data_IF_824378481901
#
_entry.id   IF_824378481901
#
_cell.length_a   1.000
_cell.length_b   1.000
_cell.length_c   1.000
_cell.angle_alpha   90.00
_cell.angle_beta   90.00
_cell.angle_gamma   90.00
#
_symmetry.space_group_name_H-M   'P 1'
#
loop_
_entity.id
_entity.type
_entity.pdbx_description
1 polymer ?
#
# COMPACT_ATOMS: atom_id res chain seq x y z
N UNK A 1 63.98 54.97 -3.98
CA UNK A 1 63.92 54.34 -3.19
C UNK A 1 62.35 53.99 -3.79
N UNK A 2 61.93 52.60 -3.36
CA UNK A 2 61.60 51.39 -2.17
C UNK A 2 60.79 51.19 -1.72
N UNK A 3 60.41 50.12 -1.51
CA UNK A 3 58.92 49.94 -0.83
C UNK A 3 57.12 49.87 -1.84
N UNK A 4 56.37 48.73 -1.95
CA UNK A 4 56.62 47.31 -1.48
C UNK A 4 55.56 46.79 -2.37
N UNK A 5 55.35 45.92 -3.26
CA UNK A 5 53.87 45.31 -3.60
C UNK A 5 53.51 44.53 -2.28
N UNK A 6 51.95 44.54 -2.06
CA UNK A 6 51.56 43.71 -1.01
C UNK A 6 49.96 43.16 -1.95
N UNK A 7 50.47 41.69 -2.24
CA UNK A 7 49.86 41.21 -2.96
C UNK A 7 48.65 40.36 -1.93
N UNK A 8 47.43 40.81 -1.94
CA UNK A 8 46.12 40.08 -1.15
C UNK A 8 45.71 39.28 -2.41
N UNK A 9 46.35 38.30 -1.83
CA UNK A 9 44.67 36.74 -2.99
C UNK A 9 43.73 36.57 -2.01
N UNK A 10 42.61 37.30 -2.78
CA UNK A 10 41.12 36.87 -2.27
C UNK A 10 41.48 34.99 -2.39
N UNK A 11 41.07 34.60 -1.39
CA UNK A 11 41.09 32.91 -1.70
C UNK A 11 39.24 33.04 -1.51
N UNK A 12 38.97 32.52 -2.85
CA UNK A 12 37.50 32.07 -3.15
C UNK A 12 37.40 30.79 -2.77
N UNK A 13 36.46 30.75 -1.37
CA UNK A 13 36.10 29.70 -1.22
C UNK A 13 35.67 28.36 -1.77
N UNK A 14 35.95 27.61 -2.46
CA UNK A 14 35.37 26.17 -2.90
C UNK A 14 34.40 25.89 -2.88
N UNK A 15 33.11 25.99 -3.41
CA UNK A 15 32.00 25.23 -3.23
C UNK A 15 31.66 23.93 -3.40
N UNK A 16 31.90 22.97 -2.32
CA UNK A 16 32.07 21.78 -2.03
C UNK A 16 30.74 21.45 -2.80
N UNK A 17 31.13 20.28 -3.83
CA UNK A 17 30.41 19.89 -4.30
C UNK A 17 29.86 18.36 -4.27
N UNK A 18 29.78 18.42 -2.95
CA UNK A 18 29.26 17.32 -2.19
C UNK A 18 27.56 16.68 -2.42
N UNK A 19 26.67 17.77 -2.15
CA UNK A 19 25.65 17.46 -2.72
C UNK A 19 24.70 16.98 -4.11
N UNK A 20 25.87 17.38 -5.13
CA UNK A 20 25.65 16.85 -6.41
C UNK A 20 26.20 15.21 -6.33
N UNK A 21 27.09 15.28 -6.25
CA UNK A 21 27.70 13.43 -6.09
C UNK A 21 26.89 13.19 -5.37
N UNK A 22 26.64 13.33 -4.37
CA UNK A 22 25.23 12.62 -3.30
C UNK A 22 24.31 11.93 -3.65
N UNK A 23 23.56 12.88 -4.45
CA UNK A 23 22.40 12.98 -5.23
C UNK A 23 22.56 12.06 -6.45
N UNK A 24 24.14 11.87 -7.17
CA UNK A 24 24.32 10.82 -8.36
C UNK A 24 24.72 9.43 -7.72
N UNK A 25 25.06 9.23 -6.28
CA UNK A 25 25.27 8.29 -5.96
C UNK A 25 24.25 7.51 -5.46
N UNK A 26 23.11 8.18 -5.02
CA UNK A 26 21.69 7.64 -4.52
C UNK A 26 21.03 6.99 -5.48
N UNK A 27 21.39 8.08 -6.81
CA UNK A 27 20.26 7.56 -8.27
C UNK A 27 21.38 6.48 -8.73
N UNK A 28 22.40 6.28 -8.95
CA UNK A 28 23.27 5.02 -9.28
C UNK A 28 22.52 3.62 -8.94
N UNK A 29 21.91 3.39 -7.12
CA UNK A 29 21.34 2.70 -6.78
C UNK A 29 19.93 2.47 -6.93
N UNK A 30 19.25 3.30 -7.00
CA UNK A 30 17.49 3.45 -7.42
C UNK A 30 17.16 2.79 -8.68
N UNK A 31 16.77 1.82 -8.30
CA UNK A 31 16.22 1.38 -9.50
C UNK A 31 14.59 1.76 -9.56
N UNK A 32 14.26 2.76 -10.91
CA UNK A 32 12.80 3.10 -11.19
C UNK A 32 12.05 1.76 -11.13
N UNK A 33 10.64 2.17 -10.93
CA UNK A 33 9.85 1.06 -11.28
C UNK A 33 9.57 0.84 -12.39
N UNK A 34 9.47 -0.41 -13.25
CA UNK A 34 9.23 -0.05 -14.72
C UNK A 34 7.85 -0.35 -15.21
N UNK A 35 7.12 1.02 -15.03
CA UNK A 35 6.16 1.53 -14.91
C UNK A 35 5.27 1.00 -16.71
N UNK A 36 6.45 1.21 -17.50
CA UNK A 36 6.14 0.68 -18.76
C UNK A 36 5.54 -0.48 -19.35
N UNK A 37 5.80 -1.70 -18.11
CA UNK A 37 5.60 -3.34 -18.33
C UNK A 37 4.21 -3.62 -17.87
N UNK A 38 3.75 -2.43 -17.03
CA UNK A 38 2.18 -2.42 -16.61
C UNK A 38 1.16 -1.55 -17.77
N UNK A 39 1.63 -1.29 -18.74
CA UNK A 39 0.66 -0.43 -19.85
C UNK A 39 0.38 0.80 -19.74
N UNK A 40 0.75 1.85 -18.72
CA UNK A 40 0.46 3.23 -17.87
C UNK A 40 0.80 3.99 -19.25
N UNK A 41 0.14 3.83 -20.01
CA UNK A 41 0.21 4.58 -21.41
C UNK A 41 -1.16 4.64 -21.73
N UNK A 42 -1.77 6.35 -21.24
CA UNK A 42 -3.19 6.65 -21.91
C UNK A 42 -4.36 5.83 -21.76
N UNK A 43 -4.85 4.99 -20.83
CA UNK A 43 -5.81 4.01 -20.78
C UNK A 43 -7.27 4.88 -20.44
N UNK A 44 -7.00 6.24 -19.84
CA UNK A 44 -8.46 7.01 -19.28
C UNK A 44 -8.87 7.68 -20.57
N UNK A 45 -8.63 7.34 -21.67
CA UNK A 45 -9.39 8.00 -22.78
C UNK A 45 -10.34 6.92 -23.37
N UNK A 46 -9.94 5.26 -22.71
CA UNK A 46 -10.78 4.37 -23.39
C UNK A 46 -11.70 3.50 -22.22
N UNK A 47 -12.94 4.02 -22.55
CA UNK A 47 -13.80 3.61 -21.23
C UNK A 47 -14.50 1.67 -21.65
N UNK A 48 -13.97 1.35 -22.62
CA UNK A 48 -14.44 0.45 -23.57
C UNK A 48 -13.03 -0.72 -23.48
N UNK A 49 -12.09 -0.73 -22.08
CA UNK A 49 -11.34 -1.57 -22.05
C UNK A 49 -11.64 -2.90 -21.48
N UNK A 50 -11.46 -4.39 -21.98
CA UNK A 50 -12.04 -5.50 -21.97
C UNK A 50 -11.66 -5.73 -19.88
N UNK A 51 -12.69 -5.91 -19.15
CA UNK A 51 -12.63 -6.44 -17.70
C UNK A 51 -11.35 -7.30 -17.58
N UNK A 52 -11.51 -8.39 -18.31
CA UNK A 52 -10.14 -9.59 -18.20
C UNK A 52 -8.75 -8.57 -18.58
N UNK A 53 -8.37 -8.11 -19.21
CA UNK A 53 -7.39 -7.38 -19.68
C UNK A 53 -6.71 -6.44 -18.57
N UNK A 54 -8.09 -5.59 -18.49
CA UNK A 54 -7.39 -4.94 -16.64
C UNK A 54 -7.33 -5.91 -15.64
N UNK A 55 -8.23 -6.86 -15.53
CA UNK A 55 -7.72 -7.77 -14.19
C UNK A 55 -6.17 -8.74 -14.74
N UNK A 56 -6.02 -8.95 -15.77
CA UNK A 56 -4.36 -9.05 -16.33
C UNK A 56 -3.30 -8.72 -15.25
N UNK A 57 -3.89 -6.84 -16.27
CA UNK A 57 -2.50 -6.34 -15.94
C UNK A 57 -2.61 -6.17 -13.96
N UNK A 58 -3.35 -5.88 -13.65
CA UNK A 58 -3.34 -5.62 -12.03
C UNK A 58 -2.77 -7.63 -11.04
N UNK A 59 -3.35 -8.61 -11.64
CA UNK A 59 -2.64 -10.07 -11.35
C UNK A 59 -1.46 -9.69 -11.70
N UNK A 60 -0.72 -9.34 -12.58
CA UNK A 60 0.62 -9.15 -13.13
C UNK A 60 1.29 -7.67 -12.44
N UNK A 61 1.13 -6.61 -11.80
CA UNK A 61 1.41 -5.88 -10.53
C UNK A 61 1.17 -6.58 -9.27
N UNK A 62 0.20 -7.22 -9.07
CA UNK A 62 0.22 -8.10 -7.75
C UNK A 62 1.74 -9.08 -7.55
N UNK A 63 1.75 -9.71 -8.63
CA UNK A 63 3.20 -10.98 -8.87
C UNK A 63 3.78 -10.54 -8.96
N UNK A 64 4.53 -9.08 -9.64
CA UNK A 64 5.21 -8.36 -9.23
C UNK A 64 5.77 -7.83 -8.19
N UNK A 65 4.58 -7.25 -7.67
CA UNK A 65 5.27 -6.16 -6.22
C UNK A 65 5.18 -7.62 -4.93
N UNK A 66 4.57 -8.37 -5.24
CA UNK A 66 4.71 -9.26 -3.91
C UNK A 66 6.13 -10.41 -4.02
N UNK A 67 6.82 -10.12 -5.17
CA UNK A 67 8.33 -10.41 -5.18
C UNK A 67 8.40 -12.06 -5.44
N UNK A 68 8.35 -12.80 -6.18
CA UNK A 68 8.30 -13.81 -6.51
C UNK A 68 9.24 -14.33 -7.39
N UNK A 69 9.94 -13.34 -7.74
CA UNK A 69 11.05 -13.85 -9.02
C UNK A 69 12.32 -13.32 -8.40
N UNK A 70 12.89 -12.74 -7.63
CA UNK A 70 14.01 -11.91 -7.09
C UNK A 70 14.73 -12.25 -5.97
N UNK A 71 15.76 -12.89 -6.02
CA UNK A 71 16.98 -13.04 -4.49
C UNK A 71 17.56 -11.93 -3.67
N UNK A 72 16.99 -12.36 -2.71
CA UNK A 72 17.62 -11.78 -1.84
C UNK A 72 19.39 -11.24 -1.19
N UNK A 73 18.65 -9.31 -1.36
CA UNK A 73 19.85 -8.82 -0.90
C UNK A 73 19.69 -8.68 0.74
N UNK A 74 20.26 -8.35 1.64
CA UNK A 74 19.93 -8.02 2.90
C UNK A 74 18.80 -6.74 3.24
N UNK A 75 18.01 -7.04 3.49
CA UNK A 75 16.93 -5.62 3.90
C UNK A 75 17.45 -4.76 4.30
N UNK A 76 17.62 -3.88 4.30
CA UNK A 76 17.65 -2.40 4.29
C UNK A 76 16.07 -1.90 4.64
N UNK A 77 16.08 -1.40 5.85
CA UNK A 77 14.83 -0.12 6.30
C UNK A 77 15.25 0.80 6.29
N UNK A 78 14.89 1.66 5.63
CA UNK A 78 14.97 3.10 5.78
C UNK A 78 13.72 3.75 5.85
N UNK A 79 13.64 4.70 7.36
CA UNK A 79 11.97 5.68 7.37
C UNK A 79 12.51 7.03 7.45
N UNK A 80 13.82 7.22 7.03
CA UNK A 80 14.29 9.17 6.84
C UNK A 80 13.84 9.19 5.67
N UNK A 81 13.42 8.82 4.43
CA UNK A 81 13.44 8.89 3.13
C UNK A 81 11.98 10.00 3.42
N UNK A 82 11.36 10.76 2.83
CA UNK A 82 10.89 12.00 2.57
C UNK A 82 9.43 11.09 1.77
N UNK A 83 8.15 11.46 1.76
CA UNK A 83 6.99 10.72 1.07
C UNK A 83 7.20 10.70 -0.32
N UNK A 84 7.96 11.98 -0.79
CA UNK A 84 8.41 12.23 -2.55
C UNK A 84 9.23 11.28 -2.79
N UNK A 85 10.11 11.11 -2.27
CA UNK A 85 11.09 10.16 -2.39
C UNK A 85 10.47 8.30 -2.46
N UNK A 86 9.66 8.01 -1.58
CA UNK A 86 8.91 6.92 -1.35
C UNK A 86 8.00 6.75 -2.50
N UNK A 87 7.58 7.67 -2.91
CA UNK A 87 6.50 7.65 -3.89
C UNK A 87 7.39 7.38 -5.40
N UNK A 88 8.47 7.64 -5.86
CA UNK A 88 9.40 7.86 -6.69
C UNK A 88 10.01 6.33 -6.89
N UNK A 89 10.98 6.54 -5.93
CA UNK A 89 11.59 5.39 -5.13
C UNK A 89 11.58 4.39 -4.76
N UNK A 90 10.53 2.86 -4.30
CA UNK A 90 10.11 2.66 -3.19
C UNK A 90 11.08 1.84 -2.61
N UNK A 91 12.06 1.42 -3.46
CA UNK A 91 13.09 0.12 -3.22
C UNK A 91 14.18 1.01 -1.81
N UNK A 92 14.26 2.47 -1.95
CA UNK A 92 15.37 3.13 -0.99
C UNK A 92 14.22 2.85 0.89
N UNK A 93 13.00 2.89 0.97
CA UNK A 93 12.43 2.52 1.98
C UNK A 93 12.91 0.68 2.06
N UNK A 94 12.89 0.34 1.42
CA UNK A 94 13.04 -1.67 1.57
C UNK A 94 12.98 -2.13 -0.05
N UNK A 95 14.25 -3.06 0.29
CA UNK A 95 14.57 -3.88 -0.78
C UNK A 95 13.61 -4.84 -1.01
N UNK A 96 12.85 -5.15 -2.11
CA UNK A 96 12.00 -6.33 -3.12
C UNK A 96 12.71 -7.58 -2.16
N UNK A 97 11.75 -8.17 -1.16
CA UNK A 97 12.10 -9.39 -1.39
C UNK A 97 10.68 -10.54 -0.98
N UNK A 98 10.16 -11.74 -0.76
CA UNK A 98 9.05 -12.31 -0.83
C UNK A 98 7.78 -12.04 -0.23
N UNK A 99 6.93 -11.28 -0.34
CA UNK A 99 5.95 -11.52 0.64
C UNK A 99 5.14 -12.87 1.38
N UNK A 100 5.39 -13.88 0.24
CA UNK A 100 4.42 -15.29 0.61
C UNK A 100 6.06 -16.09 1.04
N UNK A 101 6.58 -15.80 1.79
CA UNK A 101 7.83 -16.21 2.83
C UNK A 101 6.89 -17.10 4.18
N UNK A 102 7.69 -18.54 4.42
CA UNK A 102 6.95 -19.13 5.10
C UNK A 102 7.17 -18.34 6.08
N UNK A 103 6.22 -18.17 7.63
CA UNK A 103 6.04 -17.58 8.53
C UNK A 103 7.52 -18.83 9.25
N UNK A 104 8.50 -17.59 9.86
CA UNK A 104 9.45 -17.96 10.16
C UNK A 104 10.16 -17.00 11.75
N UNK A 105 9.60 -15.96 11.49
CA UNK A 105 9.57 -14.97 12.90
C UNK A 105 8.57 -14.34 13.45
N UNK A 106 8.24 -14.05 14.67
CA UNK A 106 7.35 -13.95 15.65
C UNK A 106 7.66 -12.58 15.36
N UNK A 107 6.92 -11.50 15.42
CA UNK A 107 7.10 -10.36 15.47
C UNK A 107 7.13 -9.97 16.67
N UNK A 108 8.33 -8.88 17.23
CA UNK A 108 8.96 -8.21 17.95
C UNK A 108 9.37 -6.63 17.63
N UNK A 109 9.87 -5.93 18.92
CA UNK A 109 10.40 -4.83 18.63
C UNK A 109 11.49 -4.59 17.70
N UNK A 110 12.67 -6.23 17.43
CA UNK A 110 13.96 -6.00 16.55
C UNK A 110 12.97 -6.08 15.11
N UNK A 111 12.08 -6.35 15.01
CA UNK A 111 11.30 -6.69 13.69
C UNK A 111 10.35 -5.86 13.19
N UNK A 112 9.86 -4.74 13.48
CA UNK A 112 8.62 -4.01 13.52
C UNK A 112 9.25 -3.16 12.29
N UNK A 113 10.11 -1.96 12.61
CA UNK A 113 10.78 -1.48 11.61
C UNK A 113 10.31 -1.95 10.04
N UNK A 114 11.25 -3.13 9.95
CA UNK A 114 11.47 -4.42 8.99
C UNK A 114 9.93 -4.60 8.47
N UNK A 115 8.70 -5.08 9.02
CA UNK A 115 7.71 -5.49 8.38
C UNK A 115 7.02 -3.97 7.90
N UNK A 116 7.10 -2.81 8.64
CA UNK A 116 6.65 -2.06 7.96
C UNK A 116 6.92 -1.30 6.56
N UNK A 117 8.55 -1.69 6.42
CA UNK A 117 9.13 -1.00 5.63
C UNK A 117 8.99 -1.70 4.51
N UNK A 118 8.85 -2.79 4.45
CA UNK A 118 8.61 -3.83 3.29
C UNK A 118 7.12 -3.79 2.59
N UNK A 119 5.92 -3.28 3.74
CA UNK A 119 4.53 -3.47 3.64
C UNK A 119 4.91 -1.88 3.10
N UNK A 120 5.26 -1.30 3.34
CA UNK A 120 5.46 0.26 2.57
C UNK A 120 6.06 0.29 1.59
N UNK A 121 6.97 -0.14 0.80
CA UNK A 121 7.29 -0.17 0.16
C UNK A 121 6.68 -0.70 -0.93
N UNK A 122 6.44 -2.21 -0.53
CA UNK A 122 5.39 -2.89 -1.96
C UNK A 122 4.18 -2.03 -2.20
N UNK A 123 3.70 -1.60 -1.01
CA UNK A 123 2.71 -0.32 -1.41
C UNK A 123 3.16 0.63 -2.47
N UNK A 124 3.95 1.61 -1.81
CA UNK A 124 4.44 2.50 -3.15
C UNK A 124 4.93 1.88 -4.36
N UNK A 125 5.22 0.35 -4.60
CA UNK A 125 5.29 -0.31 -5.60
C UNK A 125 4.38 -0.25 -6.39
N UNK A 126 3.28 -0.61 -5.43
CA UNK A 126 1.76 -0.98 -6.58
C UNK A 126 1.28 0.48 -6.72
N UNK A 127 1.65 1.28 -6.03
CA UNK A 127 0.62 2.62 -6.71
C UNK A 127 1.27 3.29 -7.54
N UNK A 128 2.66 3.14 -8.29
CA UNK A 128 3.06 3.18 -10.08
C UNK A 128 2.63 2.48 -10.35
N UNK A 129 2.13 1.17 -9.96
CA UNK A 129 1.77 0.45 -11.51
C UNK A 129 0.38 1.06 -11.86
N UNK A 130 -0.04 1.41 -10.75
CA UNK A 130 -1.47 2.07 -11.20
C UNK A 130 -1.74 3.10 -11.79
N UNK A 131 -2.17 3.13 -13.20
CA UNK A 131 -2.00 4.23 -14.27
C UNK A 131 -3.49 5.79 -13.99
N UNK A 132 -4.41 5.45 -13.42
CA UNK A 132 -5.35 6.20 -13.06
C UNK A 132 -4.71 7.18 -11.96
N UNK A 133 -4.10 6.62 -10.98
CA UNK A 133 -2.94 7.96 -10.10
C UNK A 133 -2.88 9.02 -10.59
N UNK A 134 -2.52 8.84 -12.00
CA UNK A 134 -1.76 10.28 -12.40
C UNK A 134 -2.55 11.19 -13.27
N UNK A 135 -3.89 10.81 -13.27
CA UNK A 135 -5.28 11.75 -13.65
C UNK A 135 -5.49 13.06 -12.39
N UNK A 136 -5.00 12.48 -11.27
CA UNK A 136 -5.37 13.49 -9.54
C UNK A 136 -4.54 14.37 -10.23
N UNK A 137 -4.62 15.37 -9.39
CA UNK A 137 -3.90 16.55 -8.85
C UNK A 137 -3.18 16.36 -7.82
N UNK A 138 -1.72 16.68 -7.68
CA UNK A 138 -0.69 16.46 -6.64
C UNK A 138 -1.35 16.66 -5.19
N UNK A 139 -2.20 17.81 -4.74
CA UNK A 139 -2.70 17.13 -3.48
C UNK A 139 -3.53 16.15 -3.18
N UNK A 140 -4.63 15.99 -4.17
CA UNK A 140 -5.47 14.68 -3.91
C UNK A 140 -4.63 13.66 -4.28
N UNK A 141 -3.78 13.58 -4.68
CA UNK A 141 -2.79 12.23 -5.15
C UNK A 141 -2.16 12.05 -3.71
N UNK A 142 -1.43 12.96 -3.21
CA UNK A 142 -0.65 12.82 -1.69
C UNK A 142 -1.67 12.85 -0.77
N UNK A 143 -2.71 13.51 -0.69
CA UNK A 143 -3.57 13.05 -0.11
C UNK A 143 -4.66 11.23 0.01
N UNK A 144 -4.73 10.90 -1.35
CA UNK A 144 -5.60 9.83 -1.81
C UNK A 144 -4.25 8.73 -1.23
N UNK A 145 -3.16 8.48 -1.32
CA UNK A 145 -2.13 7.23 -1.36
C UNK A 145 -1.74 7.21 0.30
N UNK A 146 -1.42 8.83 0.93
CA UNK A 146 -1.39 8.54 2.02
C UNK A 146 -2.55 7.67 3.22
N UNK A 147 -3.94 8.27 2.58
CA UNK A 147 -5.09 8.50 2.84
C UNK A 147 -5.48 6.99 3.15
N UNK A 148 -5.11 6.30 2.13
CA UNK A 148 -5.59 4.97 1.64
C UNK A 148 -4.48 3.35 1.97
N UNK A 149 -3.20 3.94 2.75
CA UNK A 149 -1.66 3.53 2.97
C UNK A 149 -2.84 2.12 3.80
N UNK A 150 -2.71 2.26 4.90
CA UNK A 150 -2.89 1.95 6.68
C UNK A 150 -4.20 0.26 5.61
N UNK A 151 -5.00 0.84 4.88
CA UNK A 151 -6.53 0.10 4.76
C UNK A 151 -6.10 -0.65 3.73
N UNK A 152 -5.20 -0.44 2.68
CA UNK A 152 -4.33 -0.94 1.44
C UNK A 152 -3.54 -2.56 2.70
N UNK A 153 -2.86 -1.84 3.55
CA UNK A 153 -1.50 -2.76 3.99
C UNK A 153 -2.63 -3.65 4.81
N UNK A 154 -3.84 -3.40 5.51
CA UNK A 154 -4.71 -4.39 6.22
C UNK A 154 -5.20 -5.40 5.17
N UNK A 155 -5.87 -4.84 3.99
CA UNK A 155 -5.89 -5.84 2.72
C UNK A 155 -4.97 -6.67 2.94
N UNK A 156 -4.18 -6.32 2.17
CA UNK A 156 -2.48 -7.19 1.96
C UNK A 156 -2.10 -8.04 3.42
N UNK A 157 -2.31 -7.66 4.44
CA UNK A 157 -2.02 -9.08 5.77
C UNK A 157 -3.59 -9.45 5.76
N UNK A 158 -4.51 -9.27 5.73
CA UNK A 158 -5.59 -10.05 5.09
C UNK A 158 -5.66 -11.20 4.56
N UNK A 159 -4.67 -10.97 3.15
CA UNK A 159 -5.24 -12.18 2.32
C UNK A 159 -4.09 -13.17 2.40
N UNK A 160 -3.05 -12.29 2.69
CA UNK A 160 -1.88 -13.68 2.94
C UNK A 160 -2.00 -14.69 4.56
N UNK A 161 -3.11 -13.91 5.71
CA UNK A 161 -3.53 -14.45 6.70
C UNK A 161 -4.35 -15.53 6.71
N UNK A 162 -5.42 -15.03 4.96
CA UNK A 162 -6.58 -15.93 4.77
C UNK A 162 -5.90 -17.07 3.75
N UNK A 163 -4.62 -16.79 3.27
CA UNK A 163 -3.31 -18.43 2.31
C UNK A 163 -3.02 -19.39 3.15
N UNK A 164 -2.51 -18.32 4.41
CA UNK A 164 -2.17 -18.95 5.31
C UNK A 164 -2.72 -20.41 6.41
N UNK A 165 -3.95 -20.09 5.70
CA UNK A 165 -4.91 -21.03 6.85
C UNK A 165 -4.77 -21.22 7.85
N UNK A 166 -4.00 -20.73 9.10
CA UNK A 166 -3.69 -21.03 10.66
C UNK A 166 -4.65 -20.12 11.18
N UNK A 167 -5.42 -20.26 11.99
CA UNK A 167 -6.41 -20.20 12.95
C UNK A 167 -5.88 -19.05 13.76
N UNK A 168 -5.80 -17.72 14.00
CA UNK A 168 -5.73 -17.11 15.18
C UNK A 168 -3.93 -16.74 15.18
N UNK A 169 -3.60 -16.77 13.86
CA UNK A 169 -2.46 -16.33 13.41
C UNK A 169 -2.32 -15.21 12.78
N UNK A 170 -1.92 -14.00 12.66
CA UNK A 170 -1.94 -12.77 11.60
C UNK A 170 -0.30 -13.14 11.00
N UNK A 171 -0.86 -13.20 9.65
CA UNK A 171 0.84 -12.98 8.97
C UNK A 171 0.90 -11.85 8.45
N UNK A 172 1.88 -11.12 8.33
CA UNK A 172 2.00 -9.63 7.73
C UNK A 172 3.16 -9.41 6.75
N UNK A 173 3.77 -11.14 6.20
CA UNK A 173 3.98 -11.43 4.93
C UNK A 173 5.53 -10.78 5.16
N UNK A 174 6.51 -11.52 4.67
CA UNK A 174 8.29 -11.27 4.37
C UNK A 174 8.70 -11.95 5.69
N UNK A 175 8.24 -13.49 5.80
CA UNK A 175 7.88 -14.64 7.08
C UNK A 175 8.06 -13.92 8.49
N UNK A 176 7.34 -12.34 8.88
CA UNK A 176 6.89 -12.03 9.98
C UNK A 176 5.55 -12.24 10.21
N UNK A 177 5.31 -12.92 11.38
CA UNK A 177 3.87 -13.19 12.02
C UNK A 177 4.04 -13.18 13.33
N UNK A 178 2.81 -13.28 13.19
CA UNK A 178 1.97 -12.58 14.97
C UNK A 178 1.04 -14.03 15.47
N UNK A 179 1.46 -14.43 16.30
CA UNK A 179 1.10 -15.60 17.29
C UNK A 179 1.22 -15.17 18.36
N UNK A 180 -0.56 -14.91 19.55
CA UNK A 180 -1.10 -14.83 20.20
C UNK A 180 -0.25 -15.51 22.15
N UNK A 181 -0.27 -16.81 21.59
CA UNK A 181 0.29 -17.46 22.40
C UNK A 181 1.75 -17.77 22.64
N UNK A 182 2.44 -17.45 21.27
CA UNK A 182 3.98 -17.05 21.47
C UNK A 182 4.28 -15.57 21.65
N UNK A 183 3.71 -14.70 21.67
CA UNK A 183 3.63 -13.46 22.08
C UNK A 183 3.76 -12.87 23.19
N UNK A 184 4.71 -12.35 23.74
CA UNK A 184 4.89 -12.06 25.14
C UNK A 184 4.02 -10.70 25.38
N UNK A 185 3.38 -10.58 26.56
CA UNK A 185 2.41 -9.52 26.59
C UNK A 185 3.23 -7.98 26.83
N UNK A 186 2.73 -7.32 26.32
CA UNK A 186 3.10 -5.61 25.25
C UNK A 186 2.50 -4.97 24.94
N UNK A 187 3.46 -3.88 23.86
CA UNK A 187 2.49 -3.26 23.26
C UNK A 187 2.54 -3.64 21.71
N UNK A 188 3.62 -4.27 21.52
CA UNK A 188 3.60 -5.63 20.00
C UNK A 188 2.38 -6.64 20.14
N UNK A 189 1.60 -7.40 21.48
CA UNK A 189 0.57 -7.66 21.78
C UNK A 189 -0.45 -7.36 21.16
N UNK A 190 -0.74 -5.90 22.04
CA UNK A 190 -1.73 -5.13 22.34
C UNK A 190 -2.00 -4.39 20.87
N UNK A 191 -0.92 -4.13 20.14
CA UNK A 191 -1.31 -3.81 18.43
C UNK A 191 -1.67 -5.07 17.71
N UNK A 192 -1.15 -5.61 17.44
CA UNK A 192 -1.13 -7.16 16.59
C UNK A 192 -2.27 -7.71 17.18
N UNK A 193 -2.68 -7.86 18.12
CA UNK A 193 -4.19 -8.48 18.89
C UNK A 193 -5.32 -7.60 18.52
N UNK A 194 -5.37 -6.52 18.59
CA UNK A 194 -6.31 -5.59 17.63
C UNK A 194 -6.54 -5.63 16.73
N UNK A 195 -5.50 -5.70 15.87
CA UNK A 195 -5.52 -5.76 14.23
C UNK A 195 -6.43 -7.47 14.19
N UNK A 196 -5.68 -8.22 14.83
CA UNK A 196 -6.28 -9.83 15.07
C UNK A 196 -7.77 -10.10 14.91
N UNK A 197 -8.38 -9.33 16.42
CA UNK A 197 -9.59 -9.10 16.75
C UNK A 197 -10.13 -9.15 15.55
N UNK A 198 -10.28 -7.66 14.57
CA UNK A 198 -10.94 -7.20 13.91
C UNK A 198 -11.12 -7.96 12.62
N UNK A 199 -9.94 -8.72 12.36
CA UNK A 199 -9.43 -9.33 10.97
C UNK A 199 -10.18 -10.77 11.46
N UNK A 200 -10.43 -11.27 12.65
CA UNK A 200 -11.23 -12.54 13.37
C UNK A 200 -12.40 -12.77 13.41
N UNK A 201 -12.75 -11.34 13.54
CA UNK A 201 -14.22 -11.00 13.56
C UNK A 201 -15.31 -10.41 12.48
N UNK A 202 -14.82 -10.06 11.18
CA UNK A 202 -15.19 -8.79 10.01
C UNK A 202 -14.78 -9.82 8.91
N UNK A 203 -13.26 -10.21 8.53
CA UNK A 203 -13.04 -10.25 7.72
C UNK A 203 -12.56 -11.82 7.19
N UNK A 204 -11.82 -12.31 7.89
CA UNK A 204 -11.53 -14.28 7.39
C UNK A 204 -12.98 -15.24 7.63
N UNK A 205 -13.74 -14.69 7.84
CA UNK A 205 -15.14 -15.35 7.94
C UNK A 205 -15.98 -15.24 6.60
N UNK A 206 -15.68 -13.92 5.95
CA UNK A 206 -16.39 -14.00 4.71
C UNK A 206 -15.72 -14.20 4.00
N UNK A 207 -14.08 -13.99 4.10
CA UNK A 207 -12.89 -14.50 2.88
C UNK A 207 -12.96 -16.23 2.82
N UNK A 208 -13.26 -16.36 4.19
CA UNK A 208 -13.54 -18.30 4.02
C UNK A 208 -15.17 -18.67 3.38
N UNK A 209 -16.04 -18.12 4.20
CA UNK A 209 -17.74 -18.45 3.24
C UNK A 209 -17.17 -18.34 1.60
N UNK A 210 -16.63 -17.10 1.58
CA UNK A 210 -16.59 -16.87 -0.13
C UNK A 210 -15.80 -17.36 -0.91
N UNK A 211 -14.49 -17.63 -0.08
CA UNK A 211 -13.44 -18.61 -1.13
C UNK A 211 -12.67 -17.70 -1.37
N UNK A 212 -12.71 -16.53 -1.53
CA UNK A 212 -12.26 -14.99 -2.26
C UNK A 212 -10.73 -16.14 -3.06
N UNK A 213 -11.01 -15.90 -4.47
CA UNK A 213 -9.93 -15.85 -5.39
C UNK A 213 -9.02 -14.72 -5.60
N UNK A 214 -8.12 -14.98 -6.37
CA UNK A 214 -6.58 -13.99 -6.24
C UNK A 214 -7.43 -12.97 -6.93
N UNK A 215 -7.97 -13.18 -8.48
CA UNK A 215 -8.96 -12.04 -9.02
C UNK A 215 -9.73 -10.68 -8.52
N UNK A 216 -10.46 -11.68 -7.52
CA UNK A 216 -11.22 -10.87 -6.71
C UNK A 216 -10.85 -10.31 -5.51
N UNK A 217 -9.81 -10.44 -5.24
CA UNK A 217 -8.83 -9.67 -3.93
C UNK A 217 -8.04 -8.38 -4.78
N UNK A 218 -7.52 -9.19 -5.81
CA UNK A 218 -7.07 -7.86 -6.76
C UNK A 218 -7.68 -6.86 -6.99
N UNK A 219 -9.45 -7.24 -7.15
CA UNK A 219 -9.96 -6.12 -7.78
C UNK A 219 -10.76 -5.27 -6.95
N UNK A 220 -10.93 -6.17 -5.21
CA UNK A 220 -11.53 -5.42 -4.02
C UNK A 220 -10.29 -4.59 -3.47
N UNK A 221 -9.36 -5.05 -3.81
CA UNK A 221 -8.06 -3.94 -3.09
C UNK A 221 -8.42 -2.54 -3.81
N UNK A 222 -7.85 -2.73 -5.35
CA UNK A 222 -8.18 -1.70 -6.18
C UNK A 222 -9.76 -0.71 -5.45
N UNK A 223 -10.84 -1.28 -5.68
CA UNK A 223 -12.11 -0.47 -5.56
C UNK A 223 -11.92 0.16 -3.94
N UNK A 224 -11.28 -1.05 -3.18
CA UNK A 224 -11.00 0.01 -1.83
C UNK A 224 -9.79 1.46 -1.79
N UNK A 225 -9.18 1.04 -2.87
CA UNK A 225 -8.09 2.33 -2.79
C UNK A 225 -8.76 3.27 -3.23
N UNK A 226 -9.53 3.46 -4.20
CA UNK A 226 -10.33 4.39 -4.76
C UNK A 226 -11.77 4.34 -4.44
N UNK A 227 -11.85 3.93 -2.84
CA UNK A 227 -13.55 4.11 -2.35
C UNK A 227 -12.92 5.05 -1.45
N UNK A 228 -13.69 6.46 -2.05
CA UNK A 228 -13.38 7.47 -1.12
C UNK A 228 -14.39 8.23 -0.46
N UNK A 229 -15.56 7.45 0.02
CA UNK A 229 -16.97 7.59 0.90
C UNK A 229 -16.66 7.74 1.91
N UNK A 230 -15.47 8.14 2.57
CA UNK A 230 -15.31 8.65 4.63
C UNK A 230 -14.08 9.36 3.86
N UNK A 231 -13.38 10.17 2.96
CA UNK A 231 -12.51 10.94 3.11
C UNK A 231 -13.02 12.19 3.01
N UNK A 232 -12.63 13.28 4.10
CA UNK A 232 -12.83 14.77 4.17
C UNK A 232 -11.27 15.29 3.74
N UNK A 233 -11.34 15.48 2.52
CA UNK A 233 -10.15 16.50 1.99
C UNK A 233 -9.73 16.34 0.49
N UNK A 234 -10.26 15.50 0.03
CA UNK A 234 -10.32 15.66 -1.17
C UNK A 234 -10.87 16.46 -1.93
N UNK A 235 -10.89 17.27 -3.44
CA UNK A 235 -11.13 18.20 -3.81
C UNK A 235 -12.31 17.50 -5.12
N UNK A 236 -13.61 18.53 -5.20
CA UNK A 236 -14.66 17.83 -6.10
C UNK A 236 -14.03 17.13 -7.13
N UNK A 237 -13.32 17.46 -7.93
CA UNK A 237 -12.54 16.71 -9.03
C UNK A 237 -12.00 15.30 -8.61
N UNK A 238 -11.16 15.72 -7.79
CA UNK A 238 -10.80 14.08 -6.80
C UNK A 238 -11.96 13.27 -6.81
N UNK A 239 -13.11 13.91 -5.77
CA UNK A 239 -14.37 12.61 -5.33
C UNK A 239 -14.76 12.23 -6.87
N UNK A 240 -15.07 13.14 -7.78
CA UNK A 240 -15.23 12.59 -9.03
C UNK A 240 -14.55 11.76 -9.83
N UNK A 241 -12.99 11.99 -10.16
CA UNK A 241 -12.01 10.72 -10.62
C UNK A 241 -12.20 9.81 -9.71
N UNK A 242 -12.00 9.67 -8.34
CA UNK A 242 -12.09 8.43 -7.54
C UNK A 242 -13.00 7.55 -7.76
N UNK A 243 -14.37 8.33 -7.49
CA UNK A 243 -15.94 7.54 -7.67
C UNK A 243 -15.83 6.96 -9.14
N UNK A 244 -15.78 7.88 -10.68
CA UNK A 244 -15.37 6.95 -11.81
C UNK A 244 -14.58 6.32 -11.77
N UNK A 245 -13.61 6.16 -11.45
CA UNK A 245 -12.48 5.08 -11.38
C UNK A 245 -13.06 3.65 -10.07
N UNK A 246 -13.54 4.08 -9.33
CA UNK A 246 -14.06 2.86 -8.41
C UNK A 246 -15.45 2.20 -9.46
N UNK A 247 -15.70 3.25 -9.88
CA UNK A 247 -17.20 2.27 -10.80
C UNK A 247 -17.15 1.66 -11.95
N UNK A 248 -15.55 1.51 -12.81
CA UNK A 248 -14.84 1.21 -13.17
C UNK A 248 -14.39 -0.06 -13.17
N UNK A 249 -13.96 -0.37 -11.70
CA UNK A 249 -13.48 -1.49 -11.29
C UNK A 249 -14.87 -2.62 -10.68
N UNK A 250 -15.67 -1.76 -9.88
CA UNK A 250 -16.98 -2.81 -9.56
C UNK A 250 -17.15 -3.32 -10.95
N UNK A 251 -17.55 -2.68 -12.36
CA UNK A 251 -18.35 -3.10 -13.21
C UNK A 251 -17.26 -4.58 -13.62
N UNK A 252 -15.85 -4.27 -13.44
CA UNK A 252 -14.87 -5.65 -13.71
C UNK A 252 -15.15 -6.46 -12.67
N UNK A 253 -15.79 -6.58 -11.76
CA UNK A 253 -15.96 -7.82 -10.64
C UNK A 253 -17.03 -7.77 -10.58
N UNK A 254 -18.32 -6.89 -10.94
CA UNK A 254 -19.27 -7.90 -11.33
C UNK A 254 -19.13 -8.80 -12.73
N UNK A 255 -18.57 -8.38 -13.17
CA UNK A 255 -18.37 -9.18 -14.84
C UNK A 255 -17.49 -10.70 -14.60
N UNK A 256 -16.98 -10.35 -13.57
CA UNK A 256 -16.10 -11.70 -12.85
C UNK A 256 -17.01 -12.62 -12.35
N UNK A 257 -17.69 -12.05 -11.20
CA UNK A 257 -18.37 -13.02 -10.79
C UNK A 257 -19.94 -13.55 -10.94
N UNK A 258 -19.60 -12.84 -12.28
CA UNK A 258 -21.28 -13.45 -13.38
C UNK A 258 -20.45 -14.58 -13.65
N UNK A 259 -19.52 -14.27 -14.55
CA UNK A 259 -18.75 -15.44 -15.27
C UNK A 259 -18.53 -17.03 -14.57
N UNK A 260 -17.98 -16.71 -13.13
CA UNK A 260 -17.83 -17.40 -12.20
C UNK A 260 -19.70 -18.13 -11.88
N UNK A 261 -20.19 -17.64 -11.52
CA UNK A 261 -21.54 -17.90 -11.37
C UNK A 261 -22.24 -18.97 -12.11
N UNK A 262 -21.87 -18.91 -13.94
CA UNK A 262 -22.12 -19.11 -15.00
C UNK A 262 -21.46 -20.70 -15.14
N UNK A 263 -20.47 -20.20 -14.82
CA UNK A 263 -19.27 -21.56 -15.08
C UNK A 263 -19.83 -22.73 -13.92
N UNK A 264 -19.89 -22.19 -12.72
CA UNK A 264 -20.14 -22.74 -12.01
C UNK A 264 -22.19 -23.61 -11.70
N UNK A 265 -22.43 -23.14 -11.88
CA UNK A 265 -24.31 -23.05 -11.59
C UNK A 265 -24.70 -23.30 -12.88
N UNK A 266 -24.32 -23.83 -14.41
CA UNK A 266 -25.26 -23.67 -15.30
C UNK A 266 -26.76 -24.06 -15.54
N UNK A 267 -26.94 -25.22 -14.75
CA UNK A 267 -28.06 -25.81 -14.46
C UNK A 267 -29.27 -24.38 -14.12
N UNK A 268 -29.07 -23.87 -13.13
CA UNK A 268 -29.74 -22.76 -12.73
C UNK A 268 -30.41 -21.83 -13.38
N UNK A 269 -31.94 -21.54 -13.27
CA UNK A 269 -32.33 -20.45 -14.00
C UNK A 269 -31.75 -18.99 -14.14
N UNK A 270 -32.19 -18.37 -14.75
CA UNK A 270 -31.25 -16.88 -15.17
C UNK A 270 -31.64 -15.85 -13.93
N UNK A 271 -32.94 -15.93 -13.52
CA UNK A 271 -32.77 -15.56 -12.27
C UNK A 271 -32.74 -15.57 -10.75
N UNK A 272 -32.18 -17.04 -10.99
CA UNK A 272 -31.19 -17.69 -10.02
C UNK A 272 -29.80 -17.24 -9.52
N UNK A 273 -29.73 -17.02 -10.72
CA UNK A 273 -28.04 -17.11 -10.76
C UNK A 273 -27.67 -15.77 -10.86
N UNK A 274 -28.77 -14.95 -11.24
CA UNK A 274 -28.62 -13.07 -10.59
C UNK A 274 -28.72 -12.90 -9.71
N UNK A 275 -29.74 -13.75 -8.63
CA UNK A 275 -29.57 -13.15 -7.19
C UNK A 275 -28.47 -13.93 -6.71
N UNK A 276 -27.55 -15.19 -6.55
CA UNK A 276 -25.96 -15.89 -6.60
C UNK A 276 -25.05 -14.53 -6.99
N UNK A 277 -24.84 -13.55 -8.01
CA UNK A 277 -24.69 -13.16 -7.89
C UNK A 277 -24.13 -11.77 -7.34
N UNK A 278 -25.93 -11.03 -7.43
CA UNK A 278 -26.01 -10.00 -5.99
C UNK A 278 -25.31 -10.01 -4.90
N UNK A 279 -26.21 -11.64 -4.53
CA UNK A 279 -25.09 -11.48 -2.78
C UNK A 279 -23.76 -12.21 -2.86
N UNK A 280 -23.18 -12.53 -3.76
CA UNK A 280 -21.93 -12.43 -4.14
C UNK A 280 -21.65 -10.89 -4.08
N UNK A 281 -21.77 -10.12 -5.15
CA UNK A 281 -21.00 -9.17 -4.77
C UNK A 281 -21.28 -8.18 -3.66
N UNK A 282 -22.66 -8.47 -2.73
CA UNK A 282 -22.68 -7.65 -1.56
C UNK A 282 -21.94 -8.37 -0.58
N UNK A 283 -21.51 -9.64 -0.19
CA UNK A 283 -20.49 -9.76 0.49
C UNK A 283 -19.24 -9.57 0.85
N UNK A 284 -18.94 -10.00 -0.81
CA UNK A 284 -17.59 -9.26 -1.39
C UNK A 284 -17.42 -7.79 -0.99
N UNK A 285 -18.62 -7.02 -1.33
CA UNK A 285 -18.12 -5.28 -0.70
C UNK A 285 -18.29 -4.92 0.67
N UNK A 286 -18.51 -6.30 1.54
CA UNK A 286 -19.21 -5.62 2.58
C UNK A 286 -17.67 -5.94 3.37
N UNK A 287 -16.38 -6.64 2.81
CA UNK A 287 -15.30 -6.88 3.22
C UNK A 287 -14.59 -5.27 3.39
N UNK A 288 -15.12 -4.27 2.67
CA UNK A 288 -14.27 -3.02 2.74
C UNK A 288 -14.90 -2.26 4.10
N UNK A 289 -16.19 -2.59 4.40
CA UNK A 289 -16.19 -2.30 6.22
C UNK A 289 -15.33 -2.59 7.25
N UNK A 290 -15.02 -3.81 7.30
CA UNK A 290 -14.02 -4.77 7.88
C UNK A 290 -12.56 -4.10 7.89
N UNK A 291 -11.52 -3.75 6.62
CA UNK A 291 -10.75 -3.26 6.07
C UNK A 291 -10.46 -1.85 6.51
N UNK A 292 -11.58 -0.98 6.51
CA UNK A 292 -11.55 0.30 6.71
C UNK A 292 -11.22 0.83 8.44
N UNK A 293 -11.55 -0.31 9.34
CA UNK A 293 -11.85 -0.12 10.50
C UNK A 293 -10.62 -0.57 11.15
N UNK A 294 -10.07 -2.09 10.22
CA UNK A 294 -8.78 -2.42 10.54
C UNK A 294 -7.67 -1.51 10.24
N UNK A 295 -7.80 -0.73 9.09
CA UNK A 295 -6.91 0.12 8.32
C UNK A 295 -6.75 1.18 9.62
N UNK A 296 -7.61 1.81 10.40
CA UNK A 296 -7.82 2.93 11.13
C UNK A 296 -7.61 2.70 12.58
N UNK A 297 -7.70 1.44 12.79
CA UNK A 297 -6.78 0.50 14.44
C UNK A 297 -5.13 0.48 14.29
N UNK A 298 -5.14 0.10 12.95
CA UNK A 298 -3.44 -0.06 12.51
C UNK A 298 -2.87 1.10 12.87
N UNK A 299 -3.38 2.46 11.93
CA UNK A 299 -2.88 3.74 11.75
C UNK A 299 -2.83 4.35 13.38
N UNK A 300 -3.92 4.03 14.08
CA UNK A 300 -4.08 4.64 15.22
C UNK A 300 -2.81 4.18 16.15
N UNK A 301 -2.73 2.54 16.46
CA UNK A 301 -1.18 2.00 16.92
C UNK A 301 0.00 2.22 16.62
N UNK A 302 0.40 2.18 14.85
CA UNK A 302 1.55 2.80 14.51
C UNK A 302 2.03 4.34 14.96
N UNK A 303 0.63 4.99 15.23
CA UNK A 303 0.82 6.88 15.78
C UNK A 303 1.14 6.54 16.85
N UNK A 304 1.17 5.72 18.06
CA UNK A 304 1.36 4.99 19.29
C UNK A 304 3.14 4.51 19.31
N UNK A 305 3.42 3.71 18.39
CA UNK A 305 4.39 3.47 18.40
C UNK A 305 5.29 4.05 17.78
N UNK A 306 5.43 5.50 17.33
CA UNK A 306 6.23 6.12 16.23
C UNK A 306 6.31 7.05 17.28
N UNK A 307 5.46 7.68 17.82
CA UNK A 307 5.64 8.49 19.18
C UNK A 307 6.35 8.11 20.18
N UNK A 308 6.85 7.28 20.71
CA UNK A 308 7.19 6.73 21.74
C UNK A 308 9.20 6.22 20.90
N UNK A 309 9.14 5.87 19.74
CA UNK A 309 9.84 5.49 19.38
C UNK A 309 10.11 4.20 19.42
N UNK A 310 9.33 3.36 19.15
CA UNK A 310 9.75 1.57 19.74
C UNK A 310 9.69 0.98 18.20
N UNK A 311 10.96 0.26 18.50
CA UNK A 311 11.83 -0.34 17.30
C UNK A 311 12.18 0.32 16.25
N UNK A 312 12.43 1.89 16.61
CA UNK A 312 12.89 2.44 15.86
C UNK A 312 12.14 3.17 14.50
N UNK A 313 10.77 3.27 14.90
CA UNK A 313 9.95 3.49 14.09
C UNK A 313 10.00 5.16 14.00
N UNK A 314 10.98 5.97 14.48
CA UNK A 314 10.48 7.26 14.54
C UNK A 314 11.68 7.79 13.64
N UNK A 315 10.76 8.13 12.18
CA UNK A 315 11.51 8.34 11.11
C UNK A 315 10.62 9.95 10.43
N UNK A 316 11.40 10.57 9.05
CA UNK A 316 10.56 11.42 8.21
C UNK A 316 9.40 11.10 7.87
N UNK A 317 9.51 9.46 7.21
CA UNK A 317 8.46 8.87 6.23
C UNK A 317 7.24 8.55 7.36
N UNK A 318 7.44 7.84 8.54
CA UNK A 318 6.62 7.19 9.35
C UNK A 318 5.70 8.42 9.96
N UNK A 319 6.36 9.89 10.34
CA UNK A 319 5.88 10.60 10.40
C UNK A 319 4.92 11.46 9.84
N UNK A 320 5.56 11.72 8.58
CA UNK A 320 4.68 12.20 7.33
C UNK A 320 3.51 11.48 6.59
N UNK A 321 3.26 10.16 7.09
CA UNK A 321 2.21 9.17 7.07
C UNK A 321 1.23 9.10 8.24
N UNK A 322 1.57 8.97 9.24
CA UNK A 322 0.84 8.40 10.61
C UNK A 322 0.95 9.67 11.92
N UNK A 323 1.25 10.67 11.38
CA UNK A 323 1.10 11.67 12.64
C UNK A 323 1.26 12.74 12.44
N UNK A 324 1.52 13.61 10.84
CA UNK A 324 1.56 14.89 10.42
C UNK A 324 0.18 14.90 9.41
N UNK A 325 -0.14 14.01 8.95
CA UNK A 325 -1.44 13.68 7.90
C UNK A 325 -2.71 14.32 8.15
N UNK A 326 -2.65 14.84 9.67
CA UNK A 326 -3.98 15.28 10.76
C UNK A 326 -3.62 16.65 10.60
N UNK A 327 -2.43 17.36 10.39
CA UNK A 327 -2.29 18.73 10.37
C UNK A 327 -2.43 19.47 8.95
N UNK A 328 -2.12 19.02 7.77
CA UNK A 328 -2.50 18.91 7.12
C UNK A 328 -3.69 19.57 6.12
N UNK A 329 -4.64 18.94 6.98
CA UNK A 329 -6.48 19.37 6.64
C UNK A 329 -6.53 20.89 7.34
N UNK A 330 -5.74 21.05 7.74
CA UNK A 330 -6.48 23.06 7.90
C UNK A 330 -5.93 23.76 6.99
N UNK A 331 -7.26 24.13 6.33
CA UNK A 331 -7.23 25.18 4.54
C UNK A 331 -5.96 26.10 5.30
N UNK A 332 -4.48 25.89 4.58
CA UNK A 332 -4.01 27.10 4.38
C UNK A 332 -4.76 27.85 3.48
N UNK A 333 -5.44 28.65 3.96
CA UNK A 333 -5.94 30.06 3.54
C UNK A 333 -4.56 31.00 3.11
N UNK A 334 -4.41 31.03 2.18
CA UNK A 334 -3.20 31.68 1.08
C UNK A 334 -3.98 33.45 1.67
N UNK A 335 -3.37 34.02 2.43
CA UNK A 335 -2.31 35.13 2.34
C UNK A 335 -1.57 35.25 1.15
#
# INVERSE_FOLDING_TARGET
>A
MSCSEDEIEEEIPSVSSKPALELAVAAQNCIRFPSKQFGIFLDLLFPSEDPKNLLGRFLHLENYCTGHERILMKPNSDIDVDLFQAFHYPTRISQRYALAEKMEKQICEGTIKRMWCRLVAYYFEWLTGIGEIRSFLEEDKVFLCTGQLCRILCFVVSYFTYLGGVDGVLDFGGGIYFDPALCPTGLIKTFAGAITSVMGEAILPVMRKLRITHEEYVLLKVITFFNTSQFIGLSDGGIEMANKVCNKYRYALANLVKEYVEQNYPTLQESQRHELVLSRLQDLLQLQHGIVTMGEVDDHYLEKLININYGGLHGTLTKQIHVERHKSTIPRRYS
#
